data_IF_327758717924
#
_entry.id   IF_327758717924
#
_cell.length_a   1.000
_cell.length_b   1.000
_cell.length_c   1.000
_cell.angle_alpha   90.00
_cell.angle_beta   90.00
_cell.angle_gamma   90.00
#
_symmetry.space_group_name_H-M   'P 1'
#
loop_
_entity.id
_entity.type
_entity.pdbx_description
1 polymer ?
#
# COMPACT_ATOMS: atom_id res chain seq x y z
N UNK A 1 57.30 -66.81 -12.74
CA UNK A 1 56.51 -67.37 -12.49
C UNK A 1 55.62 -66.32 -11.74
N UNK A 2 54.21 -66.77 -12.12
CA UNK A 2 53.12 -65.64 -11.40
C UNK A 2 53.14 -65.65 -10.22
N UNK A 3 52.64 -64.12 -10.18
CA UNK A 3 51.72 -63.62 -8.96
C UNK A 3 51.02 -62.33 -9.55
N UNK A 4 50.01 -62.30 -9.87
CA UNK A 4 48.69 -61.55 -10.19
C UNK A 4 47.98 -61.05 -8.80
N UNK A 5 47.95 -59.68 -8.35
CA UNK A 5 47.40 -59.11 -7.29
C UNK A 5 47.06 -57.89 -7.66
N UNK A 6 45.89 -58.35 -8.07
CA UNK A 6 44.44 -56.95 -8.53
C UNK A 6 44.75 -55.95 -7.28
N UNK A 7 44.74 -54.57 -7.72
CA UNK A 7 44.20 -53.13 -7.27
C UNK A 7 42.80 -52.98 -7.79
N UNK A 8 42.05 -53.16 -6.83
CA UNK A 8 41.15 -52.57 -6.38
C UNK A 8 41.17 -51.29 -6.49
N UNK A 9 40.50 -50.77 -7.77
CA UNK A 9 39.90 -49.42 -8.05
C UNK A 9 38.30 -48.70 -7.00
N UNK A 10 38.95 -48.62 -6.01
CA UNK A 10 37.61 -47.57 -4.97
C UNK A 10 38.21 -46.19 -5.08
N UNK A 11 37.85 -44.97 -5.41
CA UNK A 11 37.10 -44.19 -4.78
C UNK A 11 36.83 -43.40 -5.73
N UNK A 12 34.77 -42.94 -4.62
CA UNK A 12 33.86 -42.45 -5.96
C UNK A 12 34.32 -41.29 -4.95
N UNK A 13 34.54 -40.21 -5.90
CA UNK A 13 34.81 -38.54 -5.63
C UNK A 13 33.09 -37.97 -5.60
N UNK A 14 32.86 -37.87 -4.16
CA UNK A 14 32.47 -37.09 -3.52
C UNK A 14 32.42 -35.44 -4.25
N UNK A 15 31.18 -35.14 -3.75
CA UNK A 15 31.38 -33.53 -4.09
C UNK A 15 30.80 -32.94 -5.83
N UNK A 16 29.77 -33.07 -5.83
CA UNK A 16 28.99 -31.78 -6.95
C UNK A 16 27.81 -31.98 -6.26
N UNK A 17 27.62 -30.77 -4.68
CA UNK A 17 27.70 -29.51 -4.63
C UNK A 17 26.05 -29.10 -5.26
N UNK A 18 24.53 -29.61 -5.01
CA UNK A 18 23.89 -28.58 -4.31
C UNK A 18 24.11 -27.31 -5.08
N UNK A 19 23.71 -27.04 -6.57
CA UNK A 19 22.98 -25.72 -6.84
C UNK A 19 21.57 -26.34 -7.11
N UNK A 20 20.99 -25.74 -5.82
CA UNK A 20 19.76 -25.09 -5.14
C UNK A 20 19.58 -24.06 -5.66
N UNK A 21 19.35 -24.07 -7.00
CA UNK A 21 19.06 -22.79 -7.86
C UNK A 21 17.62 -21.93 -6.97
N UNK A 22 18.08 -21.24 -5.72
CA UNK A 22 17.45 -20.31 -4.92
C UNK A 22 16.84 -19.57 -6.06
N UNK A 23 15.03 -19.54 -6.20
CA UNK A 23 14.44 -18.71 -7.46
C UNK A 23 14.56 -17.48 -6.46
N UNK A 24 15.11 -16.26 -7.32
CA UNK A 24 15.35 -14.98 -7.01
C UNK A 24 13.58 -14.98 -6.39
N UNK A 25 13.23 -14.67 -5.40
CA UNK A 25 12.29 -14.32 -4.52
C UNK A 25 12.03 -12.54 -4.77
N UNK A 26 11.26 -12.70 -5.96
CA UNK A 26 10.93 -11.66 -6.49
C UNK A 26 10.32 -10.74 -5.49
N UNK A 27 10.90 -9.55 -4.92
CA UNK A 27 10.68 -8.73 -3.62
C UNK A 27 9.38 -7.82 -4.69
N UNK A 28 8.42 -8.19 -3.80
CA UNK A 28 6.99 -7.89 -4.49
C UNK A 28 7.53 -6.37 -4.95
N UNK A 29 7.37 -5.99 -6.18
CA UNK A 29 7.62 -4.36 -6.99
C UNK A 29 6.62 -3.28 -6.13
N UNK A 30 7.59 -2.62 -5.54
CA UNK A 30 7.08 -1.62 -5.05
C UNK A 30 5.81 -0.65 -5.81
N UNK A 31 4.84 -0.47 -5.70
CA UNK A 31 3.49 -0.11 -6.52
C UNK A 31 4.37 0.96 -7.11
N UNK A 32 4.13 1.24 -8.43
CA UNK A 32 4.77 2.73 -9.07
C UNK A 32 3.67 4.00 -8.32
N UNK A 33 4.17 4.71 -7.54
CA UNK A 33 3.69 6.49 -7.65
C UNK A 33 2.19 6.81 -8.63
N UNK A 34 2.52 6.40 -9.85
CA UNK A 34 1.71 6.80 -10.81
C UNK A 34 0.18 5.70 -10.68
N UNK A 35 0.80 4.33 -10.60
CA UNK A 35 -0.69 3.30 -10.58
C UNK A 35 -1.37 3.69 -9.26
N UNK A 36 -0.18 4.10 -8.04
CA UNK A 36 -1.20 4.43 -7.22
C UNK A 36 -2.25 5.45 -7.12
N UNK A 37 -1.68 6.52 -7.75
CA UNK A 37 -2.23 7.86 -8.03
C UNK A 37 -3.69 7.54 -8.92
N UNK A 38 -3.18 6.58 -10.04
CA UNK A 38 -4.86 5.97 -11.29
C UNK A 38 -5.15 5.35 -9.90
N UNK A 39 -5.47 4.38 -9.32
CA UNK A 39 -6.52 3.64 -8.50
C UNK A 39 -6.71 4.86 -7.21
N UNK A 40 -5.94 5.92 -7.04
CA UNK A 40 -6.95 6.56 -5.86
C UNK A 40 -7.95 7.56 -6.97
N UNK A 41 -7.60 8.34 -8.03
CA UNK A 41 -7.88 8.48 -9.27
C UNK A 41 -9.58 7.91 -8.94
N UNK A 42 -9.50 6.64 -9.19
CA UNK A 42 -10.45 6.28 -10.06
C UNK A 42 -11.28 5.54 -8.55
N UNK A 43 -10.71 5.73 -7.76
CA UNK A 43 -11.27 5.98 -6.00
C UNK A 43 -11.99 6.67 -5.84
N UNK A 44 -11.59 8.54 -6.25
CA UNK A 44 -11.92 9.46 -6.36
C UNK A 44 -13.31 9.69 -7.66
N UNK A 45 -12.81 9.19 -7.99
CA UNK A 45 -13.77 9.20 -9.77
C UNK A 45 -14.94 8.57 -9.12
N UNK A 46 -14.92 7.86 -8.14
CA UNK A 46 -16.31 7.10 -7.93
C UNK A 46 -16.85 7.44 -6.81
N UNK A 47 -17.82 8.49 -7.21
CA UNK A 47 -18.81 9.60 -5.83
C UNK A 47 -19.57 8.73 -4.91
N UNK A 48 -19.75 10.21 -4.19
CA UNK A 48 -20.54 9.86 -2.87
C UNK A 48 -21.26 8.63 -2.67
N UNK A 49 -21.91 7.83 -4.12
CA UNK A 49 -22.16 6.93 -3.84
C UNK A 49 -21.80 5.15 -3.43
N UNK A 50 -20.33 5.76 -4.20
CA UNK A 50 -18.85 4.19 -3.75
C UNK A 50 -18.72 4.75 -2.31
N UNK A 51 -18.50 5.59 -1.71
CA UNK A 51 -18.43 5.62 -0.25
C UNK A 51 -19.58 4.96 0.30
N UNK A 52 -20.49 4.53 0.26
CA UNK A 52 -22.03 4.12 0.56
C UNK A 52 -21.46 2.79 0.14
N UNK A 53 -21.45 2.40 -1.32
CA UNK A 53 -20.97 1.09 -1.23
C UNK A 53 -19.55 0.26 -0.34
N UNK A 54 -19.16 1.42 0.07
CA UNK A 54 -17.49 0.59 1.29
C UNK A 54 -18.28 0.16 1.81
N UNK A 55 -17.74 -0.93 2.22
CA UNK A 55 -18.02 -1.85 3.93
C UNK A 55 -18.26 -0.87 4.66
N UNK A 56 -18.53 -1.06 5.71
CA UNK A 56 -18.66 -0.41 7.23
C UNK A 56 -16.90 -0.07 7.70
N UNK A 57 -16.72 -1.47 7.82
CA UNK A 57 -15.07 -1.39 7.85
C UNK A 57 -14.22 -0.48 7.44
N UNK A 58 -14.22 0.06 6.09
CA UNK A 58 -13.27 0.78 5.42
C UNK A 58 -13.87 2.04 5.25
N UNK A 59 -15.17 2.30 6.02
CA UNK A 59 -15.76 3.78 6.06
C UNK A 59 -15.24 4.46 7.67
N UNK A 60 -15.43 3.39 8.25
CA UNK A 60 -14.90 3.54 9.93
C UNK A 60 -13.10 4.11 9.71
N UNK A 61 -12.72 3.71 8.99
CA UNK A 61 -11.05 4.15 9.01
C UNK A 61 -10.85 5.63 8.55
N UNK A 62 -11.88 5.81 7.17
CA UNK A 62 -11.79 7.27 6.89
C UNK A 62 -12.62 8.53 7.84
N UNK A 63 -13.30 7.80 8.54
CA UNK A 63 -14.48 8.20 9.83
C UNK A 63 -12.77 9.09 10.69
N UNK A 64 -11.99 8.04 11.28
CA UNK A 64 -10.95 7.95 11.85
C UNK A 64 -10.21 9.02 11.65
N UNK A 65 -9.88 9.28 10.47
CA UNK A 65 -8.72 10.27 10.20
C UNK A 65 -9.96 11.51 10.30
N UNK A 66 -11.46 11.42 9.58
CA UNK A 66 -12.07 12.81 10.02
C UNK A 66 -12.64 13.12 11.42
N UNK A 67 -12.45 12.29 12.26
CA UNK A 67 -12.52 12.26 13.79
C UNK A 67 -10.97 12.73 14.19
N UNK A 68 -10.35 12.54 14.05
CA UNK A 68 -8.91 13.15 14.16
C UNK A 68 -8.59 14.33 13.99
N UNK A 69 -9.19 14.72 12.84
CA UNK A 69 -8.71 16.32 11.97
C UNK A 69 -9.84 17.17 12.19
N UNK A 70 -11.15 16.64 13.11
CA UNK A 70 -12.39 17.63 13.18
C UNK A 70 -12.17 18.88 13.59
N UNK A 71 -12.73 19.83 13.16
CA UNK A 71 -12.74 21.19 13.01
C UNK A 71 -11.16 21.50 12.13
N UNK A 72 -10.48 20.85 11.81
CA UNK A 72 -10.03 21.51 10.76
C UNK A 72 -9.95 21.41 9.28
N UNK A 73 -9.74 23.22 8.72
CA UNK A 73 -10.06 23.25 7.42
C UNK A 73 -9.27 22.37 6.64
N UNK A 74 -9.48 21.63 5.73
CA UNK A 74 -8.73 21.30 4.34
C UNK A 74 -7.86 21.72 4.19
N UNK A 75 -6.69 20.85 4.10
CA UNK A 75 -5.25 21.47 3.96
C UNK A 75 -4.32 20.11 3.62
N UNK A 76 -3.25 20.80 2.55
CA UNK A 76 -2.05 19.67 2.13
C UNK A 76 -1.89 18.51 3.39
N UNK A 77 -1.33 19.33 4.62
CA UNK A 77 -0.76 18.32 5.80
C UNK A 77 -1.35 18.78 7.42
N UNK A 78 -1.79 18.16 8.30
CA UNK A 78 -1.77 16.96 8.11
C UNK A 78 -2.97 16.32 7.29
N UNK A 79 -3.99 16.94 6.92
CA UNK A 79 -5.40 16.33 6.57
C UNK A 79 -5.11 15.39 5.37
N UNK A 80 -4.70 16.71 4.27
CA UNK A 80 -4.67 15.55 2.21
C UNK A 80 -3.67 14.03 2.92
N UNK A 81 -2.96 13.97 3.17
CA UNK A 81 -1.91 13.09 3.53
C UNK A 81 -1.98 12.15 3.94
N UNK A 82 -3.05 12.18 5.82
CA UNK A 82 -3.79 11.19 6.14
C UNK A 82 -5.14 10.77 5.56
N UNK A 83 -5.86 11.22 4.83
CA UNK A 83 -6.81 10.58 4.00
C UNK A 83 -6.35 10.28 2.99
N UNK A 84 -5.26 10.16 2.68
CA UNK A 84 -4.47 9.47 1.17
C UNK A 84 -3.82 8.68 1.95
N UNK A 85 -3.41 8.47 3.01
CA UNK A 85 -2.67 7.58 3.69
C UNK A 85 -3.48 5.96 4.26
N UNK A 86 -5.10 6.83 4.76
CA UNK A 86 -6.15 5.69 4.98
C UNK A 86 -6.96 4.87 3.39
N UNK A 87 -7.05 5.75 2.26
CA UNK A 87 -7.45 5.45 1.07
C UNK A 87 -6.29 4.03 0.71
N UNK A 88 -4.97 4.78 0.89
CA UNK A 88 -3.99 3.34 -0.42
C UNK A 88 -4.12 2.51 1.34
N UNK A 89 -4.47 2.30 2.11
CA UNK A 89 -4.11 1.22 3.18
C UNK A 89 -5.49 0.20 3.30
N UNK A 90 -6.64 1.06 2.61
CA UNK A 90 -8.23 0.16 2.12
C UNK A 90 -7.91 -0.32 1.42
N UNK A 91 -7.66 -0.04 0.07
CA UNK A 91 -7.32 -0.52 -1.51
C UNK A 91 -6.20 -1.71 -1.34
N UNK A 92 -5.08 -1.63 -0.39
CA UNK A 92 -4.07 -2.43 -0.35
C UNK A 92 -4.20 -3.62 0.81
N UNK A 93 -5.40 -3.10 1.51
CA UNK A 93 -5.44 -4.42 2.78
C UNK A 93 -4.67 -3.98 3.62
N UNK A 94 -4.08 -2.98 3.88
CA UNK A 94 -2.72 -2.69 4.83
C UNK A 94 -3.20 -2.54 6.06
N UNK A 95 -2.53 -3.56 6.98
CA UNK A 95 -2.45 -2.88 8.68
C UNK A 95 -1.87 -1.58 9.09
N UNK A 96 -2.87 -0.99 9.77
CA UNK A 96 -3.02 0.95 10.06
C UNK A 96 -1.50 0.95 10.51
N UNK A 97 -0.65 0.26 11.31
CA UNK A 97 0.65 0.70 11.34
C UNK A 97 1.59 1.45 10.62
N UNK A 98 2.01 2.46 10.65
CA UNK A 98 3.12 3.30 9.41
C UNK A 98 4.10 3.15 9.67
N UNK A 99 4.79 2.36 8.64
CA UNK A 99 6.35 2.11 8.73
C UNK A 99 6.66 3.98 8.10
N UNK A 100 7.71 4.39 8.51
CA UNK A 100 8.72 5.58 8.12
C UNK A 100 8.93 5.35 6.47
N UNK A 101 9.23 4.36 5.44
CA UNK A 101 9.47 4.23 4.48
C UNK A 101 8.19 4.90 3.53
N UNK A 102 6.70 3.84 4.38
CA UNK A 102 5.66 4.60 3.47
C UNK A 102 5.03 5.66 4.13
N UNK A 103 5.09 6.79 4.51
CA UNK A 103 4.72 7.92 5.03
C UNK A 103 5.31 8.71 3.78
N UNK A 104 6.76 8.41 3.47
CA UNK A 104 7.54 9.27 1.96
C UNK A 104 6.62 8.92 1.07
N UNK A 105 6.36 8.08 0.55
CA UNK A 105 5.38 7.44 -0.67
C UNK A 105 3.89 8.01 -0.50
N UNK A 106 3.34 7.77 0.66
CA UNK A 106 2.22 8.31 0.49
C UNK A 106 2.31 10.28 0.54
N UNK A 107 3.45 10.71 0.75
CA UNK A 107 3.67 12.22 0.80
C UNK A 107 3.98 12.33 -0.32
N UNK A 108 4.59 11.82 -1.21
CA UNK A 108 4.67 12.00 -2.31
C UNK A 108 3.47 11.80 -3.37
N UNK A 109 2.60 10.61 -3.38
CA UNK A 109 1.17 10.46 -3.89
C UNK A 109 0.18 11.79 -3.35
N UNK A 110 0.24 12.03 -2.07
CA UNK A 110 -0.06 13.66 -1.51
C UNK A 110 -0.10 14.77 -2.22
N UNK A 111 1.16 14.84 -3.08
CA UNK A 111 2.00 15.96 -3.50
C UNK A 111 1.14 15.92 -4.95
N UNK A 112 1.45 15.00 -5.81
CA UNK A 112 1.19 14.18 -7.23
C UNK A 112 -0.25 15.35 -7.29
N UNK A 113 -1.18 14.30 -6.10
CA UNK A 113 -2.48 14.64 -6.60
C UNK A 113 -2.81 16.00 -5.43
N UNK A 114 -2.35 16.49 -5.30
CA UNK A 114 -2.39 18.21 -4.27
C UNK A 114 -2.37 19.38 -5.42
N UNK A 115 -1.20 18.66 -6.59
CA UNK A 115 -0.66 19.58 -7.70
C UNK A 115 -2.11 19.75 -8.52
N UNK A 116 -2.96 18.83 -8.61
CA UNK A 116 -3.49 18.44 -9.50
C UNK A 116 -5.03 19.20 -8.97
N UNK A 117 -5.79 20.14 -9.48
CA UNK A 117 -6.99 21.23 -8.78
C UNK A 117 -8.10 19.97 -8.73
N UNK A 118 -8.29 18.94 -10.24
CA UNK A 118 -9.08 18.23 -9.97
C UNK A 118 -9.39 17.19 -8.90
N UNK A 119 -8.30 16.40 -8.57
CA UNK A 119 -8.13 15.66 -7.54
C UNK A 119 -7.79 16.31 -6.15
N UNK A 120 -7.62 17.58 -6.04
CA UNK A 120 -7.72 18.40 -4.68
C UNK A 120 -9.41 18.47 -4.53
N UNK A 121 -9.80 18.99 -5.24
CA UNK A 121 -11.51 19.54 -5.42
C UNK A 121 -12.20 18.34 -4.69
N UNK A 122 -11.76 17.14 -5.12
CA UNK A 122 -12.43 16.01 -4.78
C UNK A 122 -12.34 15.39 -3.58
N UNK A 123 -10.83 15.30 -3.42
CA UNK A 123 -10.15 15.76 -1.86
C UNK A 123 -10.73 16.34 -0.63
N UNK A 124 -11.33 17.39 -0.82
CA UNK A 124 -11.92 18.34 -0.19
C UNK A 124 -13.41 18.29 -0.37
N UNK A 125 -14.19 17.58 -1.01
CA UNK A 125 -15.73 16.96 -1.07
C UNK A 125 -15.41 15.76 -0.28
N UNK A 126 -14.86 14.96 -0.31
CA UNK A 126 -14.43 13.70 0.22
C UNK A 126 -14.25 14.21 1.58
N UNK A 127 -13.58 15.27 2.35
CA UNK A 127 -13.24 15.78 3.58
C UNK A 127 -14.39 16.47 4.32
N UNK A 128 -15.31 17.01 3.01
CA UNK A 128 -17.08 17.81 3.54
C UNK A 128 -17.85 16.86 4.05
N UNK A 129 -18.26 15.34 2.94
CA UNK A 129 -19.22 14.48 3.87
C UNK A 129 -18.51 13.76 4.66
N UNK A 130 -17.38 13.00 5.12
CA UNK A 130 -16.80 12.73 6.11
C UNK A 130 -17.03 13.78 7.32
N UNK A 131 -17.01 15.09 6.91
CA UNK A 131 -17.37 15.64 8.06
C UNK A 131 -18.81 16.70 8.64
N UNK A 132 -19.50 15.73 7.62
CA UNK A 132 -20.83 16.20 7.92
C UNK A 132 -21.36 14.98 8.64
N UNK A 133 -21.28 13.96 8.31
CA UNK A 133 -21.24 12.52 8.86
C UNK A 133 -21.28 11.42 9.74
N UNK A 134 -19.46 12.74 10.20
CA UNK A 134 -19.32 11.96 11.87
C UNK A 134 -20.14 12.65 12.59
N UNK A 135 -20.38 14.03 12.62
CA UNK A 135 -21.61 14.96 12.99
C UNK A 135 -22.87 14.28 13.73
N UNK A 136 -22.96 13.90 12.71
CA UNK A 136 -24.78 13.00 13.05
C UNK A 136 -24.39 11.56 13.69
N UNK A 137 -24.01 11.53 15.18
CA UNK A 137 -24.13 10.15 15.96
C UNK A 137 -25.66 9.92 15.62
N UNK A 138 -26.03 8.74 15.30
CA UNK A 138 -27.49 8.01 14.99
C UNK A 138 -27.80 7.66 16.41
#
# INVERSE_FOLDING_TARGET
MENMAHHTHRDPTTSEGSSDAASPQKRPARPDPAEMVRILDCTLKRDARALQALKDQEQGVLYEVAQRHSGQAFCFAPVAVDLIDAMIRLQLGLPSQRSQGFTEIVRAIAATLWEDQHCRSRLNQLWIMLNENHRTPK
#
